data_IF_030737086186
#
_entry.id   IF_030737086186
#
_cell.length_a   1.000
_cell.length_b   1.000
_cell.length_c   1.000
_cell.angle_alpha   90.00
_cell.angle_beta   90.00
_cell.angle_gamma   90.00
#
_symmetry.space_group_name_H-M   'P 1'
#
loop_
_entity.id
_entity.type
_entity.pdbx_description
1 polymer ?
#
# COMPACT_ATOMS: atom_id res chain seq x y z
N UNK A 1 -7.76 4.98 -0.41
CA UNK A 1 -8.31 5.78 0.99
C UNK A 1 -7.93 5.09 2.16
N UNK A 2 -7.99 5.42 3.12
CA UNK A 2 -7.09 4.73 4.50
C UNK A 2 -8.49 4.80 5.88
N UNK A 3 -8.86 2.95 5.96
CA UNK A 3 -9.67 3.32 7.18
C UNK A 3 -9.64 4.07 8.04
N UNK A 4 -10.21 4.60 8.41
CA UNK A 4 -10.67 5.22 9.96
C UNK A 4 -9.85 6.75 9.72
N UNK A 5 -9.84 7.42 8.59
CA UNK A 5 -9.12 8.52 8.64
C UNK A 5 -10.74 9.61 8.65
N UNK A 6 -11.92 9.44 7.61
CA UNK A 6 -12.73 9.83 8.31
C UNK A 6 -13.26 10.41 9.69
N UNK A 7 -13.41 9.23 10.31
CA UNK A 7 -13.76 9.66 11.87
C UNK A 7 -13.09 9.67 12.70
N UNK A 8 -11.69 9.96 12.47
CA UNK A 8 -10.67 10.19 12.71
C UNK A 8 -10.44 11.92 13.10
N UNK A 9 -11.07 12.42 11.25
CA UNK A 9 -10.72 14.16 11.40
C UNK A 9 -12.16 14.68 11.99
N UNK A 10 -13.07 14.06 11.44
CA UNK A 10 -14.69 14.34 12.38
C UNK A 10 -14.76 14.40 13.62
N UNK A 11 -13.96 13.19 14.34
CA UNK A 11 -13.69 13.58 16.10
C UNK A 11 -13.06 14.61 16.67
N UNK A 12 -11.85 15.23 15.52
CA UNK A 12 -11.48 16.06 15.79
C UNK A 12 -11.85 17.55 15.06
N UNK A 13 -12.55 17.50 14.51
CA UNK A 13 -13.51 18.67 13.59
C UNK A 13 -13.00 19.65 12.07
N UNK A 14 -12.19 17.79 11.62
CA UNK A 14 -10.87 18.12 10.63
C UNK A 14 -11.84 17.67 9.43
N UNK A 15 -12.68 17.42 9.28
CA UNK A 15 -13.56 16.38 8.40
C UNK A 15 -13.61 17.26 6.76
N UNK A 16 -13.57 18.61 6.64
CA UNK A 16 -13.40 19.10 5.95
C UNK A 16 -12.14 19.40 4.82
N UNK A 17 -11.28 18.34 5.30
CA UNK A 17 -9.57 18.12 5.36
C UNK A 17 -9.39 16.80 4.88
N UNK A 18 -10.54 16.00 4.99
CA UNK A 18 -10.75 14.44 4.19
C UNK A 18 -10.09 14.73 2.70
N UNK A 19 -10.33 15.65 1.62
CA UNK A 19 -9.64 15.06 0.55
C UNK A 19 -8.13 15.14 0.68
N UNK A 20 -7.82 16.24 1.24
CA UNK A 20 -6.21 16.93 1.27
C UNK A 20 -5.88 15.20 2.48
N UNK A 21 -6.11 15.03 3.10
CA UNK A 21 -6.12 13.81 3.76
C UNK A 21 -5.44 12.63 3.15
N UNK A 22 -6.68 12.57 1.96
CA UNK A 22 -6.45 11.27 1.60
C UNK A 22 -5.85 11.42 -0.37
N UNK A 23 -5.09 12.48 -0.22
CA UNK A 23 -4.22 12.93 -1.64
C UNK A 23 -3.13 12.68 -0.70
N UNK A 24 -2.54 13.28 0.27
CA UNK A 24 -1.45 12.66 1.06
C UNK A 24 -1.56 11.22 1.14
N UNK A 25 -2.47 10.77 1.68
CA UNK A 25 -2.05 9.15 2.09
C UNK A 25 -1.80 8.61 0.75
N UNK A 26 -2.82 8.63 -0.74
CA UNK A 26 -2.14 7.94 -1.52
C UNK A 26 -0.61 8.48 -2.19
N UNK A 27 -0.28 9.88 -1.75
CA UNK A 27 1.07 10.55 -2.38
C UNK A 27 2.13 9.20 -1.74
N UNK A 28 1.81 9.44 -0.21
CA UNK A 28 3.05 8.87 0.72
C UNK A 28 2.69 6.88 0.20
N UNK A 29 1.40 7.08 0.13
CA UNK A 29 1.33 4.94 0.13
C UNK A 29 0.62 4.66 1.28
N UNK A 30 0.63 5.41 2.42
CA UNK A 30 -0.02 5.34 3.21
C UNK A 30 -1.74 4.44 3.27
N UNK A 31 -1.91 3.15 3.85
CA UNK A 31 -2.96 2.45 4.03
C UNK A 31 -3.42 1.73 5.08
N UNK A 32 -2.73 2.23 6.19
CA UNK A 32 -3.34 2.14 7.61
C UNK A 32 -3.03 3.42 8.39
N UNK A 33 -3.62 4.06 9.17
CA UNK A 33 -3.56 4.71 10.13
C UNK A 33 -1.96 4.51 10.83
N UNK A 34 -1.89 3.72 10.89
CA UNK A 34 -0.51 3.73 11.80
C UNK A 34 1.12 3.94 11.35
N UNK A 35 0.54 4.38 9.45
CA UNK A 35 1.40 4.75 9.32
C UNK A 35 1.71 6.02 8.68
N UNK A 36 0.16 6.70 9.14
CA UNK A 36 -0.39 7.88 8.71
C UNK A 36 0.29 9.05 10.10
N UNK A 37 0.28 7.68 11.73
CA UNK A 37 0.90 8.63 12.82
C UNK A 37 2.29 8.57 12.77
N UNK A 38 2.78 7.39 11.87
CA UNK A 38 4.67 7.11 11.75
C UNK A 38 5.20 8.82 11.04
N UNK A 39 4.46 9.10 10.20
CA UNK A 39 4.76 10.07 9.81
C UNK A 39 3.83 11.52 9.42
N UNK A 40 3.46 11.43 11.03
CA UNK A 40 2.12 12.40 11.24
C UNK A 40 2.52 14.29 11.01
N UNK A 41 4.26 14.59 11.46
CA UNK A 41 4.76 15.73 11.33
C UNK A 41 4.21 15.84 9.37
N UNK A 42 4.37 15.12 8.44
CA UNK A 42 4.61 15.46 7.47
C UNK A 42 2.91 15.46 7.34
N UNK A 43 2.47 14.53 7.55
CA UNK A 43 1.04 14.66 7.09
C UNK A 43 0.46 16.08 7.80
N UNK A 44 0.20 16.39 9.17
CA UNK A 44 -0.16 18.10 9.38
C UNK A 44 0.20 19.09 8.90
N UNK A 45 1.40 19.18 8.52
CA UNK A 45 1.73 20.13 7.54
C UNK A 45 1.66 19.97 6.09
N UNK A 46 0.78 19.23 5.70
CA UNK A 46 0.69 18.63 4.02
C UNK A 46 -1.12 19.51 4.28
N UNK A 47 -2.29 19.51 5.27
CA UNK A 47 -3.27 19.82 5.60
C UNK A 47 -3.58 21.02 5.30
N UNK A 48 -2.50 21.74 5.33
CA UNK A 48 -2.48 23.05 4.80
C UNK A 48 -3.38 23.80 6.06
N UNK A 49 -3.79 23.24 7.58
CA UNK A 49 -4.53 23.73 8.74
C UNK A 49 -4.10 25.14 8.79
N UNK A 50 -4.86 25.85 9.76
CA UNK A 50 -4.95 27.02 10.66
C UNK A 50 -3.36 26.81 11.95
N UNK A 51 -3.30 28.07 12.34
CA UNK A 51 -1.84 27.70 13.48
C UNK A 51 -2.83 26.72 14.06
N UNK A 52 -3.63 27.02 14.81
CA UNK A 52 -4.57 26.50 15.43
C UNK A 52 -5.23 25.38 15.74
N UNK A 53 -5.57 25.07 14.45
CA UNK A 53 -6.37 23.41 13.80
C UNK A 53 -5.02 22.65 13.57
N UNK A 54 -3.60 23.45 13.25
CA UNK A 54 -2.43 22.44 13.41
C UNK A 54 -2.19 22.10 14.92
N UNK A 55 -2.27 23.05 15.95
CA UNK A 55 -1.52 22.58 17.27
C UNK A 55 -2.56 21.88 18.12
N UNK A 56 -4.21 22.56 18.41
CA UNK A 56 -5.22 21.20 18.79
C UNK A 56 -5.06 19.77 17.95
N UNK A 57 -4.54 19.50 16.66
CA UNK A 57 -4.15 18.15 16.02
C UNK A 57 -3.03 17.38 16.58
N UNK A 58 -1.82 18.40 16.79
CA UNK A 58 -0.64 17.74 17.36
C UNK A 58 -0.95 17.33 18.94
N UNK A 59 -1.79 18.07 19.37
CA UNK A 59 -2.30 18.19 21.40
C UNK A 59 -3.03 16.56 21.02
N UNK A 60 -4.07 16.81 20.11
CA UNK A 60 -4.76 15.48 20.37
C UNK A 60 -4.90 14.37 19.46
N UNK A 61 -3.74 14.00 18.41
CA UNK A 61 -3.98 13.43 17.39
C UNK A 61 -3.76 11.85 17.96
N UNK A 62 -2.89 11.54 18.47
CA UNK A 62 -2.20 10.35 19.56
C UNK A 62 -3.21 9.77 20.39
N UNK A 63 -3.96 10.80 21.45
CA UNK A 63 -5.03 10.87 22.03
C UNK A 63 -6.34 10.07 21.69
N UNK A 64 -6.97 10.71 20.20
CA UNK A 64 -8.28 10.45 19.72
C UNK A 64 -7.78 9.32 18.43
N UNK A 65 -6.68 9.16 17.86
CA UNK A 65 -6.47 7.56 17.16
C UNK A 65 -6.74 6.97 18.13
N UNK A 66 -5.92 6.88 19.43
CA UNK A 66 -6.28 5.60 20.11
C UNK A 66 -7.53 5.18 20.92
N UNK A 67 -8.07 6.77 21.10
CA UNK A 67 -9.56 6.22 21.78
C UNK A 67 -10.62 6.05 20.39
N UNK A 68 -10.63 5.96 19.49
CA UNK A 68 -10.94 5.58 18.63
C UNK A 68 -10.69 3.69 18.20
N UNK A 69 -9.80 3.88 18.08
CA UNK A 69 -9.28 3.08 18.52
C UNK A 69 -9.89 1.69 19.11
N UNK A 70 -9.78 1.78 20.74
CA UNK A 70 -10.52 1.06 21.37
C UNK A 70 -11.54 1.21 21.30
N UNK A 71 -12.98 2.00 21.09
CA UNK A 71 -13.66 1.92 20.64
C UNK A 71 -14.29 0.91 19.23
N UNK A 72 -13.31 0.25 18.64
CA UNK A 72 -13.10 0.01 17.23
C UNK A 72 -14.01 0.66 16.10
N UNK A 73 -14.00 2.23 16.48
CA UNK A 73 -14.22 3.11 15.44
C UNK A 73 -12.96 3.10 14.06
N UNK A 74 -12.13 2.92 14.52
CA UNK A 74 -10.80 2.47 13.86
C UNK A 74 -10.11 1.32 13.79
N UNK A 75 -10.39 0.15 12.53
CA UNK A 75 -9.88 -0.86 12.85
C UNK A 75 -8.49 -0.97 12.79
N UNK A 76 -8.14 -2.01 13.76
CA UNK A 76 -6.58 -2.32 13.98
C UNK A 76 -6.60 -2.97 12.64
N UNK A 77 -5.41 -2.39 11.86
CA UNK A 77 -4.61 -3.11 10.83
C UNK A 77 -3.55 -3.00 10.61
N UNK A 78 -2.74 -4.18 10.50
CA UNK A 78 -1.19 -4.08 9.99
C UNK A 78 -1.05 -3.85 9.07
N UNK A 79 0.35 -3.21 8.85
CA UNK A 79 1.17 -2.06 8.08
C UNK A 79 1.15 -3.06 6.80
N UNK A 80 0.95 -2.88 5.68
CA UNK A 80 0.58 -3.81 4.61
C UNK A 80 1.69 -3.93 3.62
N UNK A 81 3.01 -4.26 4.24
CA UNK A 81 4.58 -4.46 4.13
C UNK A 81 4.96 -3.06 3.79
N UNK A 82 6.16 -2.64 5.02
CA UNK A 82 7.07 -2.26 4.67
C UNK A 82 7.93 -2.12 3.18
N UNK A 83 8.03 -1.24 2.22
CA UNK A 83 8.24 -1.09 0.76
C UNK A 83 9.96 -1.37 1.16
N UNK A 84 10.26 -2.51 0.80
CA UNK A 84 11.40 -2.45 0.13
C UNK A 84 11.17 -2.32 -1.56
N UNK A 85 11.57 -1.33 -1.65
CA UNK A 85 11.64 -0.63 -3.09
C UNK A 85 11.49 -1.73 -4.03
N UNK A 86 10.46 -1.67 -4.66
CA UNK A 86 9.94 -2.42 -6.12
C UNK A 86 10.52 -2.10 -7.26
N UNK A 87 11.61 -2.07 -7.34
CA UNK A 87 12.23 -1.80 -8.89
C UNK A 87 11.70 -2.91 -9.69
N UNK A 88 10.66 -1.95 -10.37
CA UNK A 88 10.01 -2.86 -11.68
C UNK A 88 10.95 -3.05 -12.55
N UNK A 89 11.78 -3.88 -12.49
CA UNK A 89 12.28 -4.66 -14.00
C UNK A 89 11.63 -4.81 -14.79
N UNK A 90 12.12 -4.21 -16.05
CA UNK A 90 10.99 -3.60 -16.80
C UNK A 90 10.25 -4.88 -17.63
N UNK A 91 8.83 -4.75 -17.35
CA UNK A 91 8.23 -5.58 -18.81
C UNK A 91 7.07 -4.77 -19.41
N UNK A 92 7.46 -4.54 -20.37
CA UNK A 92 6.69 -3.54 -21.29
C UNK A 92 5.44 -4.89 -21.61
N UNK A 93 4.25 -4.63 -21.39
CA UNK A 93 3.08 -5.67 -22.12
C UNK A 93 3.30 -4.81 -23.92
N UNK A 94 3.70 -6.43 -24.23
CA UNK A 94 3.08 -6.82 -25.81
C UNK A 94 2.13 -7.33 -25.46
N UNK A 95 0.78 -6.96 -25.36
CA UNK A 95 -0.57 -8.04 -25.86
C UNK A 95 -0.37 -8.07 -27.73
N UNK A 96 0.26 -9.72 -27.78
CA UNK A 96 0.00 -10.00 -29.42
C UNK A 96 -1.01 -11.20 -28.91
N UNK A 97 -2.49 -10.76 -29.95
CA UNK A 97 -3.25 -11.33 -30.31
C UNK A 97 -2.69 -12.36 -31.45
N UNK A 98 -3.06 -13.87 -31.84
CA UNK A 98 -2.60 -14.35 -32.79
C UNK A 98 -2.64 -16.04 -32.65
N UNK A 99 -3.73 -16.21 -32.54
CA UNK A 99 -4.35 -17.98 -32.52
C UNK A 99 -3.64 -19.02 -33.98
N UNK A 100 -4.00 -19.93 -34.20
CA UNK A 100 -3.97 -21.16 -33.61
C UNK A 100 -3.01 -22.31 -34.35
N UNK A 101 -3.36 -23.62 -34.47
CA UNK A 101 -2.89 -24.81 -34.94
C UNK A 101 -1.79 -25.90 -34.43
N UNK A 102 -2.25 -26.65 -34.35
CA UNK A 102 -1.71 -27.89 -34.28
C UNK A 102 -0.98 -28.90 -35.04
N UNK A 103 -0.53 -29.97 -35.08
CA UNK A 103 -0.17 -30.87 -33.80
C UNK A 103 0.92 -31.71 -34.68
N UNK A 104 2.07 -32.58 -33.47
CA UNK A 104 2.33 -33.75 -34.04
C UNK A 104 3.92 -33.56 -34.34
N UNK A 105 4.97 -34.62 -34.48
CA UNK A 105 5.60 -35.72 -34.60
C UNK A 105 6.52 -36.16 -33.57
N UNK A 106 6.23 -37.37 -33.34
CA UNK A 106 7.17 -37.97 -32.55
C UNK A 106 8.40 -38.87 -34.08
N UNK A 107 9.93 -38.92 -33.45
CA UNK A 107 10.44 -40.18 -33.67
C UNK A 107 11.91 -40.14 -33.38
N UNK A 108 12.55 -40.62 -32.28
CA UNK A 108 13.69 -41.68 -32.81
C UNK A 108 15.16 -41.38 -32.77
N UNK A 109 15.83 -42.15 -32.07
CA UNK A 109 17.47 -42.72 -32.39
C UNK A 109 18.32 -41.43 -32.21
N UNK A 110 19.85 -41.82 -31.76
CA UNK A 110 19.96 -43.57 -31.17
C UNK A 110 21.93 -42.74 -31.31
N UNK A 111 22.26 -43.60 -30.16
CA UNK A 111 23.82 -43.59 -30.03
C UNK A 111 23.97 -43.90 -28.56
N UNK A 112 24.36 -45.21 -28.03
CA UNK A 112 25.90 -45.90 -27.93
C UNK A 112 26.40 -45.43 -27.67
N UNK A 113 27.49 -45.82 -26.68
CA UNK A 113 28.05 -47.29 -26.40
C UNK A 113 28.95 -47.32 -25.48
N UNK A 114 29.09 -48.68 -24.35
CA UNK A 114 29.88 -48.80 -23.64
C UNK A 114 30.28 -48.30 -22.43
N UNK A 115 31.14 -48.35 -21.30
CA UNK A 115 32.21 -49.88 -21.02
C UNK A 115 31.91 -50.42 -19.83
N UNK A 116 31.89 -52.06 -20.38
CA UNK A 116 32.23 -52.88 -19.30
C UNK A 116 33.92 -52.79 -18.51
N UNK A 117 33.59 -53.51 -17.11
CA UNK A 117 34.49 -54.13 -17.12
C UNK A 117 34.48 -54.11 -15.22
N UNK A 118 34.76 -55.49 -15.13
CA UNK A 118 34.86 -55.63 -13.40
C UNK A 118 36.51 -55.75 -13.29
#
# INVERSE_FOLDING_TARGET
VVPGMEPWLKHLGLEDYLPEANAWCTEQGASVMSEVMESFKDFAEALGLSEEELAMLKRRARISFSTLQQRGEIPAQEPVLKMEEFKVAGKTFLRREETPESPGTQERRDTGDRTHVR
#
